data_IF_443988988263
#
_entry.id   IF_443988988263
#
_cell.length_a   1.000
_cell.length_b   1.000
_cell.length_c   1.000
_cell.angle_alpha   90.00
_cell.angle_beta   90.00
_cell.angle_gamma   90.00
#
_symmetry.space_group_name_H-M   'P 1'
#
loop_
_entity.id
_entity.type
_entity.pdbx_description
1 polymer ?
#
# COMPACT_ATOMS: atom_id res chain seq x y z
N UNK A 1 -0.80 4.61 23.45
CA UNK A 1 -0.59 3.21 22.90
C UNK A 1 -2.31 2.91 23.14
N UNK A 2 -2.98 3.59 24.59
CA UNK A 2 -4.32 3.27 25.29
C UNK A 2 -5.21 3.47 23.94
N UNK A 3 -5.43 4.87 23.30
CA UNK A 3 -5.89 5.52 22.17
C UNK A 3 -6.14 4.35 20.90
N UNK A 4 -4.88 3.97 20.77
CA UNK A 4 -4.89 3.38 19.60
C UNK A 4 -5.91 1.91 19.49
N UNK A 5 -5.57 1.35 20.81
CA UNK A 5 -6.33 0.70 21.09
C UNK A 5 -7.80 0.41 21.45
N UNK A 6 -8.68 1.63 21.87
CA UNK A 6 -9.57 1.99 21.80
C UNK A 6 -9.91 2.28 20.30
N UNK A 7 -9.23 3.13 19.58
CA UNK A 7 -10.06 3.41 18.08
C UNK A 7 -9.98 1.84 17.37
N UNK A 8 -9.20 1.06 17.74
CA UNK A 8 -9.21 -0.37 16.61
C UNK A 8 -10.36 -1.13 17.64
N UNK A 9 -11.01 -1.21 18.59
CA UNK A 9 -12.26 -1.85 19.12
C UNK A 9 -13.45 -0.89 18.78
N UNK A 10 -13.50 0.23 18.48
CA UNK A 10 -14.84 0.88 17.79
C UNK A 10 -14.72 0.34 16.44
N UNK A 11 -13.21 0.86 15.78
CA UNK A 11 -13.26 0.27 14.13
C UNK A 11 -14.05 -0.93 13.99
N UNK A 12 -13.66 -2.33 15.04
CA UNK A 12 -14.05 -3.36 14.88
C UNK A 12 -15.27 -3.66 14.93
N UNK A 13 -16.28 -2.56 15.38
CA UNK A 13 -17.63 -2.74 15.89
C UNK A 13 -18.44 -2.07 14.80
N UNK A 14 -17.82 -0.94 14.13
CA UNK A 14 -18.30 0.04 13.09
C UNK A 14 -18.02 -0.45 11.52
N UNK A 15 -16.76 -1.50 11.13
CA UNK A 15 -16.59 -2.09 9.80
C UNK A 15 -16.00 -3.32 9.70
N UNK A 16 -15.45 -3.91 11.04
CA UNK A 16 -14.90 -4.82 11.08
C UNK A 16 -13.61 -4.64 10.88
N UNK A 17 -12.26 -5.62 10.73
CA UNK A 17 -11.40 -5.75 10.30
C UNK A 17 -11.37 -6.91 9.27
N UNK A 18 -11.66 -6.72 7.89
CA UNK A 18 -11.23 -7.20 7.00
C UNK A 18 -10.27 -8.20 6.92
N UNK A 19 -10.53 -9.16 5.35
CA UNK A 19 -9.56 -10.08 5.44
C UNK A 19 -8.53 -9.25 4.33
N UNK A 20 -7.14 -9.55 3.79
CA UNK A 20 -5.79 -9.03 3.17
C UNK A 20 -6.36 -8.32 2.39
N UNK A 21 -7.32 -9.37 1.34
CA UNK A 21 -7.82 -8.72 -0.22
C UNK A 21 -9.32 -7.55 0.28
N UNK A 22 -9.77 -7.78 0.82
CA UNK A 22 -10.68 -6.54 1.03
C UNK A 22 -10.10 -5.14 1.68
N UNK A 23 -9.38 -5.39 2.68
CA UNK A 23 -8.61 -4.57 3.16
C UNK A 23 -7.92 -3.76 1.80
N UNK A 24 -7.26 -4.28 0.72
CA UNK A 24 -6.54 -3.80 0.04
C UNK A 24 -7.17 -3.21 -0.95
N UNK A 25 -8.65 -3.79 -1.46
CA UNK A 25 -9.62 -3.11 -2.40
C UNK A 25 -9.83 -1.90 -1.62
N UNK A 26 -10.29 -1.63 -0.50
CA UNK A 26 -11.11 -0.37 0.17
C UNK A 26 -10.12 0.71 0.41
N UNK A 27 -8.49 0.19 0.64
CA UNK A 27 -7.95 0.99 0.58
C UNK A 27 -7.54 1.75 -1.09
N UNK A 28 -7.57 0.32 -1.99
CA UNK A 28 -7.37 1.23 -3.49
C UNK A 28 -8.84 2.22 -3.96
N UNK A 29 -10.30 1.83 -3.00
CA UNK A 29 -11.20 2.58 -3.55
C UNK A 29 -11.43 4.28 -3.17
N UNK A 30 -10.40 3.98 -1.47
CA UNK A 30 -10.52 5.54 -0.80
C UNK A 30 -9.54 5.83 -1.50
N UNK A 31 -8.38 5.77 -2.02
CA UNK A 31 -7.74 6.44 -2.63
C UNK A 31 -8.07 7.47 -4.26
N UNK A 32 -8.57 6.19 -4.81
CA UNK A 32 -9.21 6.82 -5.82
C UNK A 32 -10.52 8.17 -5.37
N UNK A 33 -11.24 7.88 -4.68
CA UNK A 33 -12.32 8.88 -4.08
C UNK A 33 -11.43 10.10 -3.44
N UNK A 34 -10.35 9.84 -3.05
CA UNK A 34 -9.50 10.88 -2.49
C UNK A 34 -9.07 12.06 -4.21
N UNK A 35 -8.51 10.83 -4.67
CA UNK A 35 -7.90 11.68 -5.95
C UNK A 35 -8.98 12.34 -7.14
N UNK A 36 -10.29 11.61 -7.18
CA UNK A 36 -11.22 12.03 -8.24
C UNK A 36 -11.96 12.72 -7.70
N UNK A 37 -12.40 12.80 -6.20
CA UNK A 37 -13.98 13.54 -5.52
C UNK A 37 -13.07 14.45 -4.37
N UNK A 38 -12.35 13.98 -4.13
CA UNK A 38 -11.90 15.35 -2.48
C UNK A 38 -10.41 16.23 -2.72
N UNK A 39 -9.78 15.90 -3.91
CA UNK A 39 -8.81 16.79 -3.79
C UNK A 39 -9.35 17.71 -5.18
N UNK A 40 -9.95 16.68 -5.99
CA UNK A 40 -10.68 17.47 -7.15
C UNK A 40 -11.17 18.91 -6.85
N UNK A 41 -12.35 18.71 -5.89
CA UNK A 41 -13.14 19.34 -5.06
C UNK A 41 -12.54 20.92 -4.74
N UNK A 42 -11.41 20.83 -3.46
CA UNK A 42 -10.32 20.96 -2.94
C UNK A 42 -10.01 21.65 -3.81
N UNK A 43 -9.41 21.38 -5.11
CA UNK A 43 -8.06 22.09 -5.99
C UNK A 43 -9.64 23.30 -6.63
N UNK A 44 -10.50 22.88 -6.83
CA UNK A 44 -11.32 23.68 -7.64
C UNK A 44 -12.04 24.70 -6.37
N UNK A 45 -12.33 24.73 -5.49
CA UNK A 45 -12.76 25.66 -4.72
C UNK A 45 -11.67 26.71 -4.39
N UNK A 46 -10.46 26.29 -4.56
CA UNK A 46 -9.26 27.06 -3.97
C UNK A 46 -9.19 27.80 -4.82
N UNK A 47 -8.99 27.56 -6.73
CA UNK A 47 -9.27 28.49 -7.82
C UNK A 47 -10.45 29.51 -7.68
N UNK A 48 -11.54 28.79 -7.47
CA UNK A 48 -12.68 30.13 -7.41
C UNK A 48 -12.54 30.83 -6.37
N UNK A 49 -11.89 30.61 -5.47
CA UNK A 49 -11.47 31.47 -4.04
C UNK A 49 -10.29 32.32 -4.21
N UNK A 50 -9.49 32.43 -5.65
CA UNK A 50 -8.27 32.84 -6.18
C UNK A 50 -6.91 32.60 -5.56
N UNK A 51 -7.26 31.15 -4.93
CA UNK A 51 -5.85 30.81 -4.38
C UNK A 51 -4.85 29.46 -5.44
N UNK A 52 -4.57 30.06 -6.33
CA UNK A 52 -3.99 29.14 -7.23
C UNK A 52 -2.87 28.00 -7.23
N UNK A 53 -1.65 28.69 -6.21
CA UNK A 53 -0.89 28.23 -5.53
C UNK A 53 -1.24 27.32 -4.55
N UNK A 54 -2.38 27.07 -4.01
CA UNK A 54 -2.86 25.75 -3.23
C UNK A 54 -3.59 24.75 -3.94
N UNK A 55 -3.88 25.69 -4.88
CA UNK A 55 -4.82 24.81 -5.78
C UNK A 55 -3.85 23.51 -6.95
N UNK A 56 -2.87 24.25 -6.90
CA UNK A 56 -1.86 23.11 -7.30
C UNK A 56 -1.20 22.18 -6.86
N UNK A 57 -1.35 22.48 -5.68
CA UNK A 57 -0.99 21.52 -4.54
C UNK A 57 -1.50 20.15 -4.31
N UNK A 58 -3.01 21.04 -4.51
CA UNK A 58 -4.40 19.72 -4.28
C UNK A 58 -4.28 18.83 -5.39
N UNK A 59 -3.78 19.54 -6.88
CA UNK A 59 -3.51 18.48 -8.14
C UNK A 59 -2.12 17.37 -8.39
N UNK A 60 -1.05 18.28 -7.42
CA UNK A 60 0.10 17.23 -6.90
C UNK A 60 -0.42 16.70 -6.23
N UNK A 61 -0.77 16.76 -4.74
CA UNK A 61 -1.33 15.44 -4.44
C UNK A 61 -2.44 14.47 -4.95
N UNK A 62 -3.49 14.65 -5.56
CA UNK A 62 -4.32 14.15 -6.23
C UNK A 62 -3.11 12.74 -7.49
N UNK A 63 -2.01 13.62 -7.84
CA UNK A 63 -1.60 12.77 -8.80
C UNK A 63 -0.86 11.53 -7.95
N UNK A 64 -0.28 12.20 -6.73
CA UNK A 64 0.18 10.79 -5.74
C UNK A 64 -0.57 10.04 -4.87
N UNK A 65 -2.09 10.21 -5.25
CA UNK A 65 -2.84 9.08 -4.68
C UNK A 65 -3.10 8.37 -5.97
N UNK A 66 -3.19 9.06 -7.16
CA UNK A 66 -3.31 7.63 -8.28
C UNK A 66 -2.26 6.92 -7.81
N UNK A 67 -0.91 7.28 -7.77
CA UNK A 67 0.19 6.03 -7.60
C UNK A 67 -0.30 5.06 -6.81
N UNK A 68 -0.67 5.55 -4.90
CA UNK A 68 -1.20 5.09 -4.15
C UNK A 68 -2.29 3.76 -4.66
N UNK A 69 -3.34 4.24 -5.53
CA UNK A 69 -4.34 3.28 -6.57
C UNK A 69 -3.93 2.65 -6.61
N UNK A 70 -3.10 2.55 -8.14
CA UNK A 70 -2.08 1.83 -8.49
C UNK A 70 -1.63 0.93 -7.57
N UNK A 71 -0.54 1.18 -6.87
CA UNK A 71 -0.01 0.31 -6.01
C UNK A 71 -0.75 -0.25 -4.65
N UNK A 72 -1.59 -0.56 -4.32
CA UNK A 72 -3.11 -1.26 -4.04
C UNK A 72 -3.57 -2.33 -4.41
N UNK A 73 -4.32 -1.84 -6.04
CA UNK A 73 -4.39 -2.98 -6.91
C UNK A 73 -3.25 -3.71 -7.54
N UNK A 74 -2.15 -3.44 -7.78
CA UNK A 74 -1.21 -3.98 -7.48
C UNK A 74 -0.96 -5.40 -6.51
N UNK A 75 -0.95 -4.57 -5.44
CA UNK A 75 -1.10 -6.06 -4.52
C UNK A 75 -2.11 -6.49 -3.94
N UNK A 76 -3.47 -5.98 -4.39
CA UNK A 76 -4.40 -7.27 -4.68
C UNK A 76 -4.59 -8.30 -5.85
N UNK A 77 -3.98 -7.97 -6.87
CA UNK A 77 -3.47 -8.96 -7.81
C UNK A 77 -2.55 -9.94 -7.28
N UNK A 78 -1.75 -9.23 -6.84
CA UNK A 78 -0.17 -10.00 -6.24
C UNK A 78 -0.96 -11.10 -5.41
N UNK A 79 -2.23 -10.84 -4.04
CA UNK A 79 -2.51 -11.67 -3.03
C UNK A 79 -3.62 -12.57 -3.75
N UNK A 80 -4.45 -12.21 -4.43
CA UNK A 80 -5.18 -12.77 -5.31
C UNK A 80 -4.75 -14.13 -6.32
N UNK A 81 -3.88 -13.83 -6.82
CA UNK A 81 -2.58 -14.82 -7.93
C UNK A 81 -2.06 -15.54 -7.10
N UNK A 82 -2.19 -15.52 -6.05
CA UNK A 82 -0.74 -16.06 -4.80
C UNK A 82 0.69 -15.72 -5.33
N UNK A 83 0.78 -14.25 -5.69
CA UNK A 83 2.20 -14.52 -6.63
C UNK A 83 2.84 -13.56 -5.60
N UNK A 84 2.69 -13.10 -4.81
CA UNK A 84 3.96 -12.20 -3.71
C UNK A 84 4.66 -12.46 -3.47
N UNK A 85 5.18 -13.57 -3.65
CA UNK A 85 6.36 -14.12 -3.06
C UNK A 85 6.96 -15.08 -3.88
N UNK A 86 6.60 -14.87 -5.53
CA UNK A 86 7.18 -15.44 -7.10
C UNK A 86 7.15 -14.39 -7.72
N UNK A 87 8.35 -14.63 -8.52
CA UNK A 87 8.65 -13.87 -10.01
C UNK A 87 8.83 -14.83 -11.26
N UNK A 88 8.34 -14.68 -12.65
CA UNK A 88 8.94 -15.47 -13.57
C UNK A 88 10.38 -14.69 -13.66
N UNK A 89 11.18 -14.39 -13.37
CA UNK A 89 12.24 -13.87 -13.17
C UNK A 89 13.42 -14.15 -12.23
N UNK A 90 14.41 -14.73 -11.96
CA UNK A 90 15.21 -14.65 -10.79
C UNK A 90 15.40 -13.14 -10.27
N UNK A 91 14.98 -12.89 -8.78
CA UNK A 91 14.86 -11.66 -8.64
C UNK A 91 15.61 -11.77 -7.24
N UNK A 92 16.01 -10.77 -7.25
CA UNK A 92 16.98 -11.41 -5.51
C UNK A 92 15.90 -10.65 -4.17
N UNK A 93 15.59 -11.37 -3.53
CA UNK A 93 14.56 -11.33 -2.31
C UNK A 93 15.43 -11.11 -1.27
N UNK A 94 14.75 -9.98 -0.38
CA UNK A 94 15.41 -9.07 0.74
C UNK A 94 14.42 -9.11 2.32
N UNK A 95 14.91 -10.34 3.00
CA UNK A 95 14.45 -10.27 4.74
C UNK A 95 14.30 -8.82 5.05
N UNK A 96 13.17 -8.10 5.19
CA UNK A 96 13.20 -6.72 5.55
C UNK A 96 13.70 -6.63 6.99
N UNK A 97 14.03 -8.01 8.13
CA UNK A 97 14.43 -7.85 9.34
C UNK A 97 15.57 -7.75 9.66
N UNK A 98 16.38 -8.47 8.35
CA UNK A 98 18.00 -8.57 8.82
C UNK A 98 18.36 -8.77 7.60
N UNK A 99 18.04 -8.33 6.39
CA UNK A 99 18.39 -8.03 5.20
C UNK A 99 19.44 -9.34 4.69
N UNK A 100 19.15 -10.23 5.64
CA UNK A 100 19.39 -11.61 4.25
C UNK A 100 18.95 -11.78 2.85
N UNK A 101 19.77 -11.87 2.28
CA UNK A 101 19.34 -12.01 0.66
C UNK A 101 19.58 -13.14 0.15
N UNK A 102 18.23 -13.65 -0.35
CA UNK A 102 18.20 -15.01 -1.04
C UNK A 102 17.92 -14.36 -2.63
N UNK A 103 18.51 -15.11 -3.87
CA UNK A 103 18.27 -14.84 -5.38
C UNK A 103 17.38 -16.32 -5.80
N UNK A 104 16.38 -16.21 -6.51
CA UNK A 104 15.38 -17.14 -6.82
C UNK A 104 14.11 -16.75 -7.56
N UNK A 105 13.50 -17.66 -8.08
CA UNK A 105 12.21 -17.26 -8.77
C UNK A 105 10.86 -17.42 -7.59
N UNK A 106 11.48 -17.81 -6.18
CA UNK A 106 10.33 -17.65 -5.11
C UNK A 106 11.44 -17.02 -3.70
N UNK A 107 10.47 -15.98 -3.01
CA UNK A 107 11.17 -15.75 -1.94
C UNK A 107 10.81 -17.64 -0.26
N UNK A 108 12.03 -17.59 -0.03
CA UNK A 108 11.73 -18.76 1.07
C UNK A 108 11.00 -18.40 1.72
N UNK A 109 10.49 -19.65 2.42
CA UNK A 109 9.50 -19.45 3.43
C UNK A 109 9.54 -19.33 4.27
N UNK A 110 11.11 -19.57 5.09
CA UNK A 110 11.78 -19.05 6.25
C UNK A 110 12.79 -18.51 6.02
N UNK A 111 13.00 -17.73 6.69
CA UNK A 111 14.85 -16.69 6.44
C UNK A 111 15.81 -17.48 7.22
N UNK A 112 16.73 -18.26 6.48
CA UNK A 112 17.89 -18.83 7.26
C UNK A 112 18.72 -18.46 8.23
N UNK A 113 18.46 -17.32 8.05
CA UNK A 113 19.33 -16.52 9.06
C UNK A 113 18.34 -15.90 10.22
N UNK A 114 17.61 -15.17 10.98
CA UNK A 114 16.79 -15.36 11.70
C UNK A 114 15.38 -15.53 12.04
N UNK A 115 15.18 -16.53 10.84
CA UNK A 115 13.70 -17.45 11.37
C UNK A 115 12.68 -16.72 11.01
N UNK A 116 12.11 -15.75 10.43
CA UNK A 116 10.95 -14.50 9.94
C UNK A 116 10.52 -15.26 8.85
N UNK A 117 8.93 -15.27 9.52
CA UNK A 117 8.56 -16.25 7.58
C UNK A 117 8.67 -15.44 6.56
N UNK A 118 8.24 -16.34 5.46
CA UNK A 118 7.97 -15.52 3.67
C UNK A 118 7.74 -13.97 3.99
N UNK A 119 6.57 -13.90 4.60
CA UNK A 119 6.02 -12.26 4.58
C UNK A 119 7.00 -11.14 5.14
N UNK A 120 7.89 -11.58 5.54
CA UNK A 120 8.91 -10.72 5.70
C UNK A 120 10.31 -10.24 4.02
N UNK A 121 10.18 -11.06 3.06
CA UNK A 121 10.68 -10.61 1.84
C UNK A 121 9.76 -9.61 1.57
N UNK A 122 10.72 -9.19 0.77
CA UNK A 122 10.76 -8.21 -0.59
C UNK A 122 11.46 -8.45 -1.96
N UNK A 123 11.16 -8.34 -3.01
CA UNK A 123 11.88 -8.25 -4.31
C UNK A 123 13.18 -6.87 -3.97
N UNK A 124 14.20 -6.99 -3.64
CA UNK A 124 15.20 -6.19 -3.60
C UNK A 124 15.36 -4.78 -4.83
N UNK A 125 15.44 -3.70 -4.27
CA UNK A 125 15.55 -2.69 -5.24
C UNK A 125 16.80 -2.90 -5.49
N UNK A 126 17.79 -3.38 -6.95
CA UNK A 126 18.36 -2.80 -7.18
C UNK A 126 19.07 -1.26 -6.82
N UNK A 127 19.96 -1.04 -6.17
CA UNK A 127 20.95 0.49 -5.44
C UNK A 127 22.01 0.56 -6.27
#
# INVERSE_FOLDING_TARGET
>A
MNEQAHAKVWFKLFHGIAGTEDNLKDAADLENFERTVLYADFAKTAREEGFNDIAEIFDGVAAIERQHEEKYKQLLECVKNDKCFSSEKEVWWQCSNCGHRHKGLTAPEKCPVCSHPQAFFAVALLQ
#
